data_IF_011405589424
#
_entry.id   IF_011405589424
#
_cell.length_a   1.000
_cell.length_b   1.000
_cell.length_c   1.000
_cell.angle_alpha   90.00
_cell.angle_beta   90.00
_cell.angle_gamma   90.00
#
_symmetry.space_group_name_H-M   'P 1'
#
loop_
_entity.id
_entity.type
_entity.pdbx_description
1 polymer ?
#
# COMPACT_ATOMS: atom_id res chain seq x y z
N UNK A 1 -3.08 17.83 9.01
CA UNK A 1 -3.87 18.92 9.02
C UNK A 1 -5.17 18.87 10.50
N UNK A 2 -4.81 19.81 11.12
CA UNK A 2 -5.31 19.79 12.38
C UNK A 2 -6.58 20.53 12.08
N UNK A 3 -7.88 19.61 12.34
CA UNK A 3 -9.03 20.60 11.94
C UNK A 3 -10.05 20.53 12.87
N UNK A 4 -10.76 21.64 13.06
CA UNK A 4 -11.72 22.06 14.50
C UNK A 4 -13.02 21.31 14.13
N UNK A 5 -13.65 20.62 14.93
CA UNK A 5 -14.69 19.66 14.72
C UNK A 5 -15.56 20.00 16.05
N UNK A 6 -16.70 20.12 15.85
CA UNK A 6 -17.97 20.30 16.82
C UNK A 6 -18.54 18.98 17.15
N UNK A 7 -18.29 18.50 18.33
CA UNK A 7 -18.70 17.65 18.56
C UNK A 7 -19.72 17.66 20.17
N UNK A 8 -20.67 16.68 19.99
CA UNK A 8 -21.93 17.19 20.99
C UNK A 8 -21.63 15.78 22.62
N UNK A 9 -20.82 16.47 23.67
CA UNK A 9 -20.76 16.24 24.84
C UNK A 9 -21.26 17.21 26.14
N UNK A 10 -21.95 16.11 26.92
CA UNK A 10 -22.58 16.75 27.82
C UNK A 10 -23.75 17.52 27.63
N UNK A 11 -24.31 17.22 26.42
CA UNK A 11 -25.45 18.11 25.80
C UNK A 11 -25.39 19.36 25.47
N UNK A 12 -24.29 19.81 25.31
CA UNK A 12 -23.71 20.87 24.41
C UNK A 12 -22.56 20.24 23.32
N UNK A 13 -22.83 21.53 22.35
CA UNK A 13 -21.97 21.67 21.29
C UNK A 13 -20.46 21.97 21.86
N UNK A 14 -19.47 21.27 21.75
CA UNK A 14 -18.10 22.16 22.18
C UNK A 14 -17.19 21.62 20.82
N UNK A 15 -16.32 22.83 20.43
CA UNK A 15 -15.34 22.78 19.55
C UNK A 15 -13.83 21.99 19.86
N UNK A 16 -13.88 20.76 19.53
CA UNK A 16 -12.78 20.27 19.91
C UNK A 16 -11.56 20.02 18.60
N UNK A 17 -10.42 19.12 18.63
CA UNK A 17 -9.39 19.03 17.99
C UNK A 17 -9.64 17.70 17.01
N UNK A 18 -9.61 17.53 15.61
CA UNK A 18 -10.27 16.25 15.67
C UNK A 18 -9.30 15.38 15.90
N UNK A 19 -7.76 14.99 16.52
CA UNK A 19 -7.39 14.37 17.46
C UNK A 19 -7.89 13.82 18.68
N UNK A 20 -8.84 14.88 18.99
CA UNK A 20 -9.56 14.65 20.52
C UNK A 20 -11.06 13.77 20.36
N UNK A 21 -10.95 13.54 18.84
CA UNK A 21 -12.17 12.89 18.57
C UNK A 21 -12.39 11.61 18.92
N UNK A 22 -13.70 10.94 20.12
CA UNK A 22 -13.43 9.39 20.46
C UNK A 22 -14.68 8.57 19.80
N UNK A 23 -14.31 7.46 19.82
CA UNK A 23 -15.06 6.81 19.24
C UNK A 23 -16.61 6.97 20.19
N UNK A 24 -17.94 7.10 19.58
CA UNK A 24 -19.40 7.52 20.13
C UNK A 24 -19.75 8.67 19.84
N UNK A 25 -18.68 9.27 19.78
CA UNK A 25 -19.07 11.06 19.64
C UNK A 25 -19.86 11.39 18.65
N UNK A 26 -21.05 12.25 19.23
CA UNK A 26 -21.66 12.99 17.95
C UNK A 26 -21.19 13.95 17.41
N UNK A 27 -20.47 13.88 16.21
CA UNK A 27 -20.28 15.47 15.58
C UNK A 27 -20.89 15.79 14.50
N UNK A 28 -20.55 17.19 14.41
CA UNK A 28 -21.71 17.69 13.30
C UNK A 28 -20.99 18.36 11.96
N UNK A 29 -21.40 17.43 11.03
CA UNK A 29 -20.75 17.36 9.71
C UNK A 29 -21.08 19.21 9.12
N UNK A 30 -19.73 20.23 8.94
CA UNK A 30 -19.20 20.78 8.09
C UNK A 30 -19.55 20.79 6.58
N UNK A 31 -20.04 21.70 6.20
CA UNK A 31 -19.91 21.63 4.56
C UNK A 31 -18.42 22.13 3.87
N UNK A 32 -17.80 21.66 2.89
CA UNK A 32 -16.29 22.06 2.23
C UNK A 32 -15.04 21.55 2.99
N UNK A 33 -15.53 20.87 4.41
CA UNK A 33 -14.56 19.87 5.16
C UNK A 33 -14.41 18.72 4.98
N UNK A 34 -13.16 18.25 5.01
CA UNK A 34 -13.04 16.59 4.94
C UNK A 34 -13.47 16.44 6.74
N UNK A 35 -14.20 15.15 6.30
CA UNK A 35 -14.62 14.46 7.36
C UNK A 35 -13.92 13.63 8.26
N UNK A 36 -13.61 13.93 9.61
CA UNK A 36 -12.50 13.72 10.58
C UNK A 36 -12.27 12.09 10.97
N UNK A 37 -13.35 11.53 10.87
CA UNK A 37 -13.68 10.03 11.38
C UNK A 37 -14.81 9.27 10.51
N UNK A 38 -14.60 7.74 10.62
CA UNK A 38 -15.48 7.20 10.22
C UNK A 38 -17.03 7.03 10.96
N UNK A 39 -17.92 7.08 9.88
CA UNK A 39 -19.07 7.43 10.97
C UNK A 39 -20.79 7.03 10.30
N UNK A 40 -21.56 6.41 11.41
CA UNK A 40 -23.13 6.77 10.91
C UNK A 40 -23.44 8.15 10.65
N UNK A 41 -24.53 8.62 9.81
CA UNK A 41 -25.30 9.28 9.75
C UNK A 41 -26.43 8.80 11.03
N UNK A 42 -26.94 9.85 11.46
CA UNK A 42 -27.94 9.20 12.60
C UNK A 42 -28.77 10.77 12.48
N UNK A 43 -28.54 11.87 11.82
CA UNK A 43 -29.78 12.69 11.48
C UNK A 43 -29.07 13.88 10.71
N UNK A 44 -30.08 14.28 9.54
CA UNK A 44 -30.10 14.72 8.03
C UNK A 44 -29.32 14.14 7.59
N UNK A 45 -29.52 14.70 6.24
CA UNK A 45 -28.45 13.88 4.66
C UNK A 45 -26.94 14.99 4.77
N UNK A 46 -26.31 14.62 4.27
CA UNK A 46 -25.41 14.29 3.74
C UNK A 46 -24.67 13.89 1.82
N UNK A 47 -23.92 14.85 1.23
CA UNK A 47 -23.75 14.77 -0.12
C UNK A 47 -21.97 14.47 -0.06
N UNK A 48 -21.34 13.55 -0.06
CA UNK A 48 -20.26 13.86 0.19
C UNK A 48 -19.74 13.17 -1.07
N UNK A 49 -18.32 13.33 -1.21
CA UNK A 49 -17.03 13.25 -2.26
C UNK A 49 -16.19 12.57 -2.19
N UNK A 50 -16.50 10.95 -2.10
CA UNK A 50 -16.03 9.72 -2.07
C UNK A 50 -14.62 9.56 -2.91
N UNK A 51 -14.75 9.78 -3.83
CA UNK A 51 -13.38 9.82 -5.06
C UNK A 51 -12.25 9.62 -4.56
N UNK A 52 -11.70 10.29 -3.39
CA UNK A 52 -10.24 10.05 -2.66
C UNK A 52 -10.54 8.33 -2.32
N UNK A 53 -11.26 8.11 -2.07
CA UNK A 53 -11.30 6.65 -1.62
C UNK A 53 -11.77 5.57 -2.31
N UNK A 54 -12.73 5.81 -2.96
CA UNK A 54 -13.32 4.88 -4.03
C UNK A 54 -13.15 4.87 -5.68
N UNK A 55 -12.17 5.92 -5.64
CA UNK A 55 -11.96 6.28 -7.44
C UNK A 55 -12.92 6.53 -8.36
N UNK A 56 -14.53 6.83 -7.32
CA UNK A 56 -15.66 7.12 -8.43
C UNK A 56 -16.05 8.68 -8.12
N UNK A 57 -15.84 9.33 -9.26
CA UNK A 57 -15.93 10.82 -9.24
C UNK A 57 -17.79 11.79 -8.64
N UNK A 58 -18.35 10.62 -8.80
CA UNK A 58 -20.07 11.12 -8.90
C UNK A 58 -19.95 10.74 -7.32
N UNK A 59 -20.31 12.33 -6.76
CA UNK A 59 -20.98 12.44 -5.36
C UNK A 59 -22.10 11.29 -4.34
N UNK A 60 -21.70 11.07 -3.77
CA UNK A 60 -23.01 10.00 -3.21
C UNK A 60 -23.61 10.40 -1.79
N UNK A 61 -25.07 10.85 -1.55
CA UNK A 61 -25.76 10.96 -0.96
C UNK A 61 -26.00 10.22 0.44
N UNK A 62 -25.70 10.55 1.39
CA UNK A 62 -25.55 9.41 2.78
C UNK A 62 -27.08 10.42 3.55
N UNK A 63 -27.81 9.15 3.93
CA UNK A 63 -29.12 9.04 4.87
C UNK A 63 -28.95 8.75 6.47
N UNK A 64 -29.79 9.21 7.00
CA UNK A 64 -29.62 8.97 8.57
C UNK A 64 -30.25 7.48 8.65
N UNK A 65 -29.88 6.85 9.44
CA UNK A 65 -30.49 5.17 9.80
C UNK A 65 -31.96 5.24 10.44
N UNK A 66 -32.61 4.81 9.47
CA UNK A 66 -33.88 4.88 10.05
C UNK A 66 -34.34 4.06 11.06
N UNK A 67 -33.35 3.32 11.69
CA UNK A 67 -34.23 2.42 12.75
C UNK A 67 -32.63 2.07 13.27
N UNK A 68 -32.49 2.27 14.36
CA UNK A 68 -30.82 1.88 15.29
C UNK A 68 -31.25 0.39 15.85
N UNK A 69 -32.34 -0.13 16.16
CA UNK A 69 -32.81 -1.71 16.66
C UNK A 69 -32.02 -2.60 15.67
N UNK A 70 -32.09 -2.46 14.30
CA UNK A 70 -32.06 -3.89 13.88
C UNK A 70 -31.56 -3.31 12.56
N UNK A 71 -31.62 -2.08 11.93
CA UNK A 71 -31.15 -2.26 10.98
C UNK A 71 -29.58 -2.32 10.12
N UNK A 72 -29.43 -3.53 9.24
CA UNK A 72 -28.13 -3.40 8.70
C UNK A 72 -27.80 -2.18 8.26
N UNK A 73 -26.40 -1.92 8.94
CA UNK A 73 -25.92 -0.80 8.14
C UNK A 73 -25.50 -0.16 7.23
N UNK A 74 -25.85 0.05 5.72
CA UNK A 74 -25.67 0.48 4.92
C UNK A 74 -24.61 1.01 4.13
N UNK A 75 -24.03 0.88 3.06
CA UNK A 75 -23.16 1.75 2.45
C UNK A 75 -23.59 3.37 2.21
N UNK A 76 -24.69 3.40 2.06
CA UNK A 76 -25.79 4.81 2.41
C UNK A 76 -25.79 5.43 3.46
N UNK A 77 -25.59 5.12 4.55
CA UNK A 77 -25.45 5.45 6.04
C UNK A 77 -24.54 5.43 6.99
N UNK A 78 -23.38 5.37 5.66
CA UNK A 78 -21.71 5.71 6.57
C UNK A 78 -20.99 6.93 5.76
N UNK A 79 -20.48 7.26 6.10
CA UNK A 79 -19.74 8.49 6.19
C UNK A 79 -18.11 8.32 6.09
N UNK A 80 -17.00 8.16 5.50
CA UNK A 80 -16.00 7.98 5.56
C UNK A 80 -14.84 9.05 5.95
N UNK A 81 -13.56 8.93 7.03
CA UNK A 81 -12.89 9.80 7.47
C UNK A 81 -12.05 10.58 5.99
N UNK A 82 -12.03 11.74 5.94
CA UNK A 82 -11.08 12.34 4.02
C UNK A 82 -12.13 12.31 3.58
N UNK A 83 -13.43 11.76 3.37
CA UNK A 83 -13.51 12.39 2.35
C UNK A 83 -14.25 13.76 2.43
N UNK A 84 -14.80 14.50 1.51
CA UNK A 84 -15.03 16.22 1.39
C UNK A 84 -16.52 15.97 1.46
N UNK A 85 -17.28 16.41 2.58
CA UNK A 85 -18.69 16.97 2.31
C UNK A 85 -19.23 17.95 1.72
N UNK A 86 -19.84 18.30 0.58
CA UNK A 86 -20.13 19.12 -0.63
C UNK A 86 -21.26 19.45 0.24
N UNK A 87 -22.55 19.14 1.04
CA UNK A 87 -23.39 19.58 1.52
C UNK A 87 -24.68 19.07 2.96
N UNK A 88 -24.25 19.57 3.76
CA UNK A 88 -24.98 18.99 5.07
C UNK A 88 -26.42 19.84 4.87
N UNK A 89 -27.01 18.69 5.58
CA UNK A 89 -28.59 19.12 5.77
C UNK A 89 -29.02 18.89 6.68
N UNK A 90 -29.53 19.56 7.71
CA UNK A 90 -30.36 18.85 9.17
C UNK A 90 -30.87 19.32 10.32
N UNK A 91 -31.51 18.90 10.78
CA UNK A 91 -32.25 19.31 12.24
C UNK A 91 -31.50 20.66 13.05
N UNK A 92 -30.29 19.61 13.18
CA UNK A 92 -28.80 20.77 14.21
C UNK A 92 -28.29 21.68 13.45
N UNK A 93 -29.08 23.36 13.65
CA UNK A 93 -28.02 24.12 13.05
C UNK A 93 -28.46 24.03 11.45
N UNK A 94 -29.05 23.11 11.35
CA UNK A 94 -29.17 23.15 9.61
C UNK A 94 -28.17 22.36 9.24
N UNK A 95 -27.48 21.71 10.22
CA UNK A 95 -26.80 20.51 9.75
C UNK A 95 -26.86 19.32 10.16
N UNK A 96 -26.28 18.16 9.39
CA UNK A 96 -26.40 16.83 9.81
C UNK A 96 -25.31 16.66 10.84
N UNK A 97 -25.82 15.08 11.66
CA UNK A 97 -24.99 14.95 12.62
C UNK A 97 -24.63 13.22 12.21
N UNK A 98 -23.35 13.11 12.47
CA UNK A 98 -22.75 11.71 12.47
C UNK A 98 -22.36 10.98 13.77
N UNK A 99 -22.91 9.83 13.99
CA UNK A 99 -22.05 9.14 15.04
C UNK A 99 -20.12 8.59 14.62
N UNK A 100 -19.60 8.98 14.97
CA UNK A 100 -18.31 8.14 15.34
C UNK A 100 -18.10 6.34 15.39
N UNK A 101 -17.83 5.83 14.78
CA UNK A 101 -17.59 4.93 14.44
C UNK A 101 -15.87 4.14 14.66
N UNK A 102 -15.02 5.00 14.09
CA UNK A 102 -13.85 5.14 14.07
C UNK A 102 -13.27 5.74 14.19
N UNK A 103 -12.01 6.47 14.49
CA UNK A 103 -10.89 7.00 14.60
C UNK A 103 -9.38 6.77 14.43
N UNK A 104 -8.57 7.77 13.72
CA UNK A 104 -7.35 7.50 13.57
C UNK A 104 -7.28 6.52 12.80
N UNK A 105 -6.13 5.46 12.87
CA UNK A 105 -5.67 4.62 12.12
C UNK A 105 -6.62 3.44 11.86
N UNK A 106 -7.58 3.56 12.80
CA UNK A 106 -9.16 2.23 12.56
C UNK A 106 -9.35 3.03 11.61
N UNK A 107 -9.51 3.90 11.00
CA UNK A 107 -10.59 4.61 9.56
C UNK A 107 -10.58 3.55 8.61
N UNK A 108 -11.20 3.81 7.89
CA UNK A 108 -11.08 3.40 6.51
C UNK A 108 -9.64 3.93 6.20
N UNK A 109 -9.92 5.14 5.39
CA UNK A 109 -8.53 5.86 5.46
C UNK A 109 -7.03 5.60 6.03
N UNK A 110 -7.50 5.35 7.61
CA UNK A 110 -6.10 5.15 7.98
C UNK A 110 -5.70 3.95 7.84
N UNK A 111 -6.28 1.92 7.68
CA UNK A 111 -5.90 1.54 7.03
C UNK A 111 -5.15 1.10 5.99
N UNK A 112 -5.92 2.22 4.92
CA UNK A 112 -5.47 2.32 3.74
C UNK A 112 -4.08 2.57 3.62
N UNK A 113 -3.58 3.74 4.47
CA UNK A 113 -2.60 4.25 4.71
C UNK A 113 -1.60 3.25 5.43
N UNK A 114 -1.85 2.49 6.33
CA UNK A 114 -0.78 1.57 7.36
C UNK A 114 -0.92 0.19 5.93
N UNK A 115 -1.67 0.07 5.62
CA UNK A 115 -1.35 -1.00 4.18
C UNK A 115 -0.24 -0.30 3.41
N UNK A 116 0.08 0.63 3.13
CA UNK A 116 1.03 1.47 2.51
C UNK A 116 2.12 1.84 2.88
N UNK A 117 2.31 1.89 4.20
CA UNK A 117 3.14 2.23 4.96
C UNK A 117 4.00 0.71 5.67
N UNK A 118 3.53 -0.08 5.98
CA UNK A 118 3.67 -1.66 6.19
C UNK A 118 3.10 -2.59 4.96
N UNK A 119 3.27 -2.66 3.87
CA UNK A 119 3.39 -3.51 2.67
C UNK A 119 3.66 -5.19 3.21
N UNK A 120 2.73 -6.16 2.81
CA UNK A 120 3.22 -7.40 3.07
C UNK A 120 4.19 -7.84 2.55
N UNK A 121 5.21 -8.34 3.34
CA UNK A 121 6.38 -8.76 2.30
C UNK A 121 5.78 -9.42 1.27
N UNK A 122 6.19 -9.23 -0.31
CA UNK A 122 6.03 -10.28 -1.14
C UNK A 122 7.41 -10.63 -1.34
N UNK A 123 7.46 -12.33 -0.68
CA UNK A 123 8.96 -13.24 -0.83
C UNK A 123 8.53 -13.25 -2.27
N UNK A 124 9.67 -13.62 -2.83
CA UNK A 124 10.21 -13.75 -3.90
C UNK A 124 11.46 -15.08 -4.47
N UNK A 125 10.79 -16.14 -5.20
CA UNK A 125 11.89 -17.05 -5.59
C UNK A 125 13.01 -16.82 -5.81
N UNK A 126 13.07 -15.98 -6.54
CA UNK A 126 14.43 -15.13 -7.60
C UNK A 126 15.44 -15.47 -5.88
N UNK A 127 15.67 -14.91 -4.75
CA UNK A 127 16.80 -14.82 -3.76
C UNK A 127 16.23 -16.29 -3.12
N UNK A 128 15.49 -16.84 -3.18
CA UNK A 128 15.05 -18.35 -2.63
C UNK A 128 15.69 -19.33 -3.01
N UNK A 129 16.17 -19.15 -4.14
CA UNK A 129 16.88 -20.30 -5.29
C UNK A 129 18.27 -20.05 -5.14
N UNK A 130 19.10 -18.94 -4.36
CA UNK A 130 21.04 -18.47 -4.06
C UNK A 130 20.93 -19.60 -3.39
N UNK A 131 20.59 -20.08 -1.92
CA UNK A 131 21.13 -20.92 -1.43
C UNK A 131 21.37 -22.39 -1.58
N UNK A 132 20.42 -22.33 -2.91
CA UNK A 132 20.35 -23.52 -3.34
C UNK A 132 20.98 -24.16 -4.01
N UNK A 133 21.68 -22.93 -5.23
CA UNK A 133 23.12 -22.99 -6.09
C UNK A 133 24.20 -23.16 -5.49
N UNK A 134 24.38 -22.21 -4.16
CA UNK A 134 25.38 -22.26 -3.54
C UNK A 134 25.95 -23.62 -2.79
N UNK A 135 24.74 -24.26 -2.29
CA UNK A 135 24.67 -25.53 -1.92
C UNK A 135 25.28 -26.54 -2.75
N UNK A 136 24.87 -26.25 -4.08
CA UNK A 136 25.71 -27.25 -5.41
C UNK A 136 26.53 -26.99 -5.56
N UNK A 137 26.92 -25.74 -5.52
CA UNK A 137 28.37 -25.26 -6.30
C UNK A 137 29.43 -25.93 -4.41
N UNK A 138 28.94 -25.54 -3.92
CA UNK A 138 29.51 -26.65 -2.55
C UNK A 138 29.93 -27.52 -2.85
N UNK A 139 29.03 -28.39 -3.16
CA UNK A 139 29.07 -29.98 -3.09
C UNK A 139 29.89 -30.52 -4.21
N UNK A 140 29.81 -29.45 -5.38
CA UNK A 140 30.76 -29.61 -6.52
C UNK A 140 32.05 -29.05 -6.05
N UNK A 141 32.48 -28.10 -5.54
CA UNK A 141 33.53 -27.75 -4.81
C UNK A 141 34.92 -28.52 -4.03
N UNK A 142 33.50 -29.19 -3.20
CA UNK A 142 33.59 -30.61 -2.43
C UNK A 142 34.33 -31.65 -2.73
N UNK A 143 33.51 -32.27 -4.07
CA UNK A 143 33.84 -33.36 -4.90
C UNK A 143 35.02 -33.09 -5.26
N UNK A 144 35.69 -32.15 -6.37
CA UNK A 144 36.64 -31.95 -6.86
C UNK A 144 37.99 -32.01 -5.72
N UNK A 145 37.87 -31.46 -4.80
CA UNK A 145 38.54 -31.19 -3.60
C UNK A 145 39.17 -32.73 -3.29
N UNK A 146 37.99 -33.92 -2.84
CA UNK A 146 38.47 -34.77 -2.64
C UNK A 146 39.07 -35.57 -3.76
N UNK A 147 38.77 -35.35 -5.08
CA UNK A 147 39.33 -36.64 -6.29
C UNK A 147 40.24 -35.72 -6.42
N UNK A 148 41.05 -34.44 -6.61
CA UNK A 148 42.71 -33.90 -6.32
C UNK A 148 42.90 -34.55 -5.61
N UNK A 149 42.87 -34.55 -4.15
CA UNK A 149 43.41 -35.22 -3.01
C UNK A 149 44.03 -36.69 -3.32
N UNK A 150 43.25 -37.79 -3.93
CA UNK A 150 42.99 -38.98 -3.93
C UNK A 150 43.96 -39.65 -4.83
N UNK A 151 43.90 -38.51 -6.15
CA UNK A 151 44.57 -39.04 -7.42
C UNK A 151 46.07 -38.59 -7.47
N UNK A 152 46.03 -37.16 -6.88
CA UNK A 152 47.31 -36.50 -6.79
C UNK A 152 48.13 -36.08 -5.80
N UNK A 153 49.62 -37.30 -6.26
CA UNK A 153 50.60 -37.14 -4.72
C UNK A 153 51.33 -35.73 -4.97
N UNK A 154 50.77 -34.79 -4.44
CA UNK A 154 51.83 -33.34 -4.84
C UNK A 154 52.65 -32.91 -3.67
N UNK A 155 53.31 -34.09 -3.04
CA UNK A 155 54.25 -34.23 -2.37
C UNK A 155 54.49 -33.57 -0.98
N UNK A 156 54.19 -32.09 -1.17
CA UNK A 156 54.00 -30.98 0.19
C UNK A 156 52.71 -31.02 0.66
N UNK A 157 52.40 -31.28 2.15
CA UNK A 157 51.33 -30.72 2.92
C UNK A 157 50.98 -29.23 2.48
N UNK A 158 51.45 -28.26 2.57
CA UNK A 158 51.37 -26.86 2.21
C UNK A 158 50.91 -26.29 0.65
N UNK A 159 51.65 -27.59 -0.18
CA UNK A 159 51.19 -27.07 -1.85
C UNK A 159 49.64 -27.89 -1.70
N UNK A 160 49.53 -28.55 -0.98
CA UNK A 160 47.68 -29.61 -1.01
C UNK A 160 46.96 -28.30 -0.13
N UNK A 161 47.59 -27.69 1.00
CA UNK A 161 46.49 -26.74 1.73
C UNK A 161 46.09 -25.59 1.01
N UNK A 162 47.03 -25.13 0.25
CA UNK A 162 47.01 -23.75 -0.90
C UNK A 162 46.08 -24.14 -2.03
N UNK A 163 46.18 -25.36 -2.76
CA UNK A 163 45.16 -26.08 -3.69
C UNK A 163 44.05 -25.81 -3.06
N UNK A 164 43.52 -26.54 -2.25
CA UNK A 164 42.35 -26.56 -1.31
C UNK A 164 42.12 -24.84 -1.04
N UNK A 165 42.31 -24.21 -0.98
CA UNK A 165 42.09 -22.99 -0.34
C UNK A 165 41.96 -22.03 -1.76
N UNK A 166 42.73 -22.35 -2.69
CA UNK A 166 42.20 -22.21 -4.49
C UNK A 166 41.00 -22.35 -4.81
N UNK A 167 40.68 -23.41 -4.75
CA UNK A 167 39.38 -24.12 -5.32
C UNK A 167 38.39 -24.41 -4.09
N UNK A 168 38.43 -24.06 -3.23
CA UNK A 168 37.41 -23.32 -2.70
C UNK A 168 37.22 -21.45 -2.63
N UNK A 169 38.18 -20.62 -2.88
CA UNK A 169 37.79 -19.33 -3.83
C UNK A 169 37.60 -19.48 -4.81
N UNK A 170 37.78 -20.06 -6.01
CA UNK A 170 37.62 -20.04 -6.76
C UNK A 170 35.96 -20.31 -7.20
N UNK A 171 35.55 -21.11 -6.27
CA UNK A 171 34.15 -22.27 -6.87
C UNK A 171 33.10 -21.20 -6.30
N UNK A 172 33.32 -20.34 -5.22
CA UNK A 172 32.64 -19.61 -4.18
C UNK A 172 32.56 -18.04 -5.22
N UNK A 173 32.54 -17.42 -6.04
CA UNK A 173 32.92 -16.61 -6.40
C UNK A 173 31.53 -15.64 -5.96
N UNK A 174 32.10 -14.48 -5.64
CA UNK A 174 31.55 -13.15 -5.17
C UNK A 174 31.15 -12.26 -5.79
N UNK A 175 31.50 -12.69 -7.25
CA UNK A 175 30.99 -11.63 -8.51
C UNK A 175 29.73 -11.75 -8.87
N UNK A 176 28.77 -13.36 -8.86
CA UNK A 176 27.50 -13.75 -9.16
C UNK A 176 26.74 -12.50 -8.69
N UNK A 177 26.41 -12.74 -7.22
CA UNK A 177 25.46 -11.75 -6.63
C UNK A 177 25.65 -10.45 -6.84
N UNK A 178 26.99 -9.71 -6.98
CA UNK A 178 27.28 -8.65 -7.36
C UNK A 178 26.91 -7.90 -8.83
N UNK A 179 27.51 -9.09 -9.76
CA UNK A 179 26.81 -8.52 -11.07
C UNK A 179 25.19 -8.45 -11.27
N UNK A 180 24.77 -9.40 -10.56
CA UNK A 180 22.97 -9.36 -10.53
C UNK A 180 22.76 -8.04 -9.73
N UNK A 181 22.98 -7.63 -9.08
CA UNK A 181 22.50 -6.38 -8.42
C UNK A 181 23.32 -4.76 -9.46
N UNK A 182 24.49 -5.08 -10.19
CA UNK A 182 24.53 -4.05 -10.78
C UNK A 182 24.10 -3.86 -12.48
N UNK A 183 23.37 -5.36 -12.75
CA UNK A 183 22.39 -5.30 -13.88
C UNK A 183 20.95 -4.79 -13.36
N UNK A 184 20.83 -5.09 -12.37
CA UNK A 184 19.56 -4.38 -12.17
C UNK A 184 19.68 -2.69 -11.79
N UNK A 185 20.66 -2.30 -11.68
CA UNK A 185 21.01 -1.04 -11.16
C UNK A 185 20.85 -0.65 -12.65
N UNK A 186 21.60 -0.78 -13.71
CA UNK A 186 22.08 -0.44 -15.13
C UNK A 186 20.64 -0.32 -15.95
N UNK A 187 20.12 -1.60 -15.46
CA UNK A 187 18.18 -1.58 -16.02
C UNK A 187 17.59 -0.48 -15.70
N UNK A 188 17.75 -0.05 -14.07
CA UNK A 188 16.93 0.92 -13.04
C UNK A 188 17.02 2.02 -14.19
N UNK A 189 18.52 2.50 -14.31
CA UNK A 189 18.54 3.52 -15.27
C UNK A 189 18.34 4.22 -16.40
N UNK A 190 18.65 3.06 -17.36
CA UNK A 190 17.57 3.01 -18.59
C UNK A 190 16.38 3.26 -18.77
N UNK A 191 15.74 2.91 -17.64
CA UNK A 191 14.54 3.02 -17.18
C UNK A 191 13.92 4.33 -17.50
N UNK A 192 14.57 4.71 -16.38
CA UNK A 192 14.21 6.42 -16.69
C UNK A 192 14.89 7.15 -17.16
N UNK A 193 15.89 7.02 -17.40
CA UNK A 193 16.69 7.72 -19.27
C UNK A 193 15.80 7.84 -20.62
N UNK A 194 14.96 6.18 -20.75
CA UNK A 194 14.69 6.30 -22.07
C UNK A 194 13.24 6.48 -21.91
N UNK A 195 12.57 5.95 -20.89
CA UNK A 195 11.56 6.04 -20.68
C UNK A 195 10.41 6.79 -20.02
N UNK A 196 11.35 8.00 -18.42
CA UNK A 196 10.57 8.74 -17.91
C UNK A 196 10.12 7.70 -16.85
N UNK A 197 10.64 6.42 -16.81
CA UNK A 197 10.23 5.39 -15.61
C UNK A 197 10.85 5.60 -14.53
N UNK A 198 10.83 5.85 -13.51
CA UNK A 198 11.57 5.94 -12.22
C UNK A 198 11.14 4.64 -10.86
N UNK A 199 11.63 3.60 -11.35
CA UNK A 199 12.22 2.42 -10.17
C UNK A 199 12.75 2.75 -9.04
N UNK A 200 11.64 2.44 -8.12
CA UNK A 200 12.29 2.79 -6.57
C UNK A 200 12.94 1.82 -6.67
N UNK A 201 12.79 0.51 -6.56
CA UNK A 201 13.15 -0.52 -6.07
C UNK A 201 13.25 -1.75 -7.07
N UNK A 202 14.70 -1.37 -7.38
CA UNK A 202 15.49 -2.53 -8.21
C UNK A 202 15.43 -3.65 -8.69
N UNK A 203 15.45 -4.25 -7.74
CA UNK A 203 15.08 -5.96 -7.36
C UNK A 203 13.89 -6.51 -7.70
N UNK A 204 12.81 -5.40 -8.09
CA UNK A 204 11.50 -6.04 -8.49
C UNK A 204 11.70 -5.65 -10.38
N UNK A 205 12.44 -5.57 -10.68
CA UNK A 205 12.81 -4.96 -12.33
C UNK A 205 12.49 -7.06 -13.10
N UNK A 206 13.39 -8.02 -12.61
CA UNK A 206 13.08 -9.22 -13.08
C UNK A 206 11.64 -9.76 -12.97
N UNK A 207 10.79 -9.10 -12.46
CA UNK A 207 9.43 -10.02 -11.73
C UNK A 207 8.82 -9.11 -13.28
N UNK A 208 8.47 -8.11 -13.66
CA UNK A 208 8.31 -7.42 -14.81
C UNK A 208 8.28 -8.42 -15.91
N UNK A 209 9.13 -8.87 -16.14
CA UNK A 209 9.34 -10.15 -17.23
C UNK A 209 8.68 -11.10 -17.27
N UNK A 210 8.03 -11.63 -15.99
CA UNK A 210 6.88 -12.69 -15.53
C UNK A 210 5.10 -12.56 -15.28
N UNK A 211 5.18 -11.14 -15.65
CA UNK A 211 3.76 -11.11 -15.12
C UNK A 211 3.20 -11.55 -16.05
N UNK A 212 1.97 -12.35 -16.20
CA UNK A 212 0.84 -13.14 -17.06
C UNK A 212 -0.54 -12.20 -16.70
N UNK A 213 -0.52 -11.26 -16.23
CA UNK A 213 -2.22 -10.90 -15.52
C UNK A 213 -1.44 -9.60 -15.05
N UNK A 214 -2.34 -8.23 -15.85
CA UNK A 214 -2.42 -6.88 -16.19
C UNK A 214 -3.65 -6.35 -15.33
N UNK A 215 -3.69 -5.71 -14.07
CA UNK A 215 -5.08 -5.59 -13.62
C UNK A 215 -4.72 -4.07 -13.62
N UNK A 216 -5.78 -3.34 -14.73
CA UNK A 216 -5.47 -1.82 -14.45
C UNK A 216 -6.71 -1.16 -13.87
N UNK A 217 -6.67 -0.02 -13.09
CA UNK A 217 -7.66 0.72 -12.32
C UNK A 217 -8.23 1.23 -13.85
N UNK A 218 -9.77 1.52 -13.44
CA UNK A 218 -10.29 2.64 -14.57
C UNK A 218 -9.84 4.36 -14.31
N UNK A 219 -10.31 4.60 -13.27
CA UNK A 219 -10.33 5.89 -12.98
C UNK A 219 -8.77 6.05 -12.82
N UNK A 220 -8.07 7.35 -13.23
CA UNK A 220 -6.73 8.11 -13.13
C UNK A 220 -5.66 7.04 -13.65
N UNK A 221 -6.32 6.37 -14.18
CA UNK A 221 -5.19 5.16 -15.00
C UNK A 221 -5.57 4.85 -16.62
N UNK A 222 -7.05 4.54 -16.67
CA UNK A 222 -7.53 4.03 -18.50
C UNK A 222 -7.92 5.27 -18.50
N UNK A 223 -8.55 5.84 -17.39
CA UNK A 223 -9.84 7.04 -17.76
C UNK A 223 -8.62 8.49 -17.08
N UNK A 224 -9.09 9.89 -17.92
CA UNK A 224 -8.72 11.07 -16.88
C UNK A 224 -9.62 11.17 -15.52
N UNK A 225 -9.03 11.93 -14.98
CA UNK A 225 -9.68 12.63 -13.86
C UNK A 225 -10.71 13.69 -14.10
N UNK A 226 -11.96 13.15 -13.30
CA UNK A 226 -12.90 14.53 -13.69
C UNK A 226 -13.67 13.88 -14.92
N UNK A 227 -15.11 14.96 -15.09
CA UNK A 227 -16.11 14.44 -16.11
C UNK A 227 -15.84 15.29 -17.19
N UNK A 228 -15.94 15.04 -18.42
CA UNK A 228 -15.90 15.99 -19.50
C UNK A 228 -17.25 15.96 -20.04
N UNK A 229 -17.61 16.86 -20.99
CA UNK A 229 -18.92 16.79 -21.42
C UNK A 229 -19.20 16.04 -22.48
N UNK A 230 -19.45 15.43 -22.77
CA UNK A 230 -19.11 14.37 -24.12
C UNK A 230 -19.94 14.55 -25.40
N UNK A 231 -21.49 15.32 -25.30
CA UNK A 231 -22.69 15.58 -26.16
C UNK A 231 -24.00 15.43 -25.39
N UNK A 232 -24.71 16.36 -25.97
CA UNK A 232 -25.87 16.49 -26.42
C UNK A 232 -26.80 15.63 -27.31
N UNK A 233 -27.69 14.58 -27.10
CA UNK A 233 -28.57 14.02 -27.77
C UNK A 233 -29.47 14.52 -27.64
N UNK A 234 -30.07 15.35 -28.98
CA UNK A 234 -31.26 15.81 -29.07
C UNK A 234 -32.46 14.58 -29.22
#
# INVERSE_FOLDING_TARGET
LETRVHVLRDGEWVEVGSQDVVLGDLVRVEEQDPLPCDGIVVSGTVIVNESMLTGEPMPIQKFPLEDMRGAAVGQKNRAYAGTICMQSTGSFDGKAVMLCTAVGALTSKGQLVRMVLFPQSVRFKYNDQLPIIYTIMFCYAMLITVLYATLTDLGSWIVTVLQILNTIAQSMNPMLPVSMVMGQSVASKRLERKEKIACLQPGRIPVAGKISTMVFDKTGTITKDGMDFAAVIP
#
